data_IF_187827738130
#
_entry.id   IF_187827738130
#
_cell.length_a   1.000
_cell.length_b   1.000
_cell.length_c   1.000
_cell.angle_alpha   90.00
_cell.angle_beta   90.00
_cell.angle_gamma   90.00
#
_symmetry.space_group_name_H-M   'P 1'
#
loop_
_entity.id
_entity.type
_entity.pdbx_description
1 polymer ?
#
# COMPACT_ATOMS: atom_id res chain seq x y z
N UNK A 1 -80.43 11.09 -25.33
CA UNK A 1 -78.72 10.29 -24.87
C UNK A 1 -78.84 9.17 -24.19
N UNK A 2 -78.04 8.14 -24.50
CA UNK A 2 -78.23 7.08 -24.05
C UNK A 2 -77.15 7.03 -22.81
N UNK A 3 -77.67 6.97 -21.65
CA UNK A 3 -76.78 6.51 -20.33
C UNK A 3 -76.66 5.23 -20.30
N UNK A 4 -77.17 4.16 -20.22
CA UNK A 4 -76.79 2.68 -20.04
C UNK A 4 -77.66 1.60 -21.05
N UNK A 5 -77.13 0.77 -21.50
CA UNK A 5 -77.97 -0.52 -22.55
C UNK A 5 -77.04 -1.44 -21.54
N UNK A 6 -78.30 -2.44 -22.03
CA UNK A 6 -78.46 -3.87 -21.11
C UNK A 6 -78.54 -4.52 -22.22
N UNK A 7 -77.80 -5.43 -22.58
CA UNK A 7 -78.07 -6.57 -23.88
C UNK A 7 -78.46 -8.01 -23.28
N UNK A 8 -79.48 -8.67 -23.81
CA UNK A 8 -79.63 -10.03 -23.23
C UNK A 8 -78.41 -10.86 -23.87
N UNK A 9 -77.63 -11.74 -23.24
CA UNK A 9 -76.55 -12.43 -23.40
C UNK A 9 -75.20 -11.78 -24.06
N UNK A 10 -75.50 -10.03 -23.63
CA UNK A 10 -74.41 -9.38 -24.16
C UNK A 10 -73.86 -8.46 -23.28
N UNK A 11 -73.10 -7.42 -23.42
CA UNK A 11 -72.67 -6.35 -22.61
C UNK A 11 -73.57 -5.33 -22.42
N UNK A 12 -73.29 -5.18 -20.65
CA UNK A 12 -74.10 -3.48 -20.10
C UNK A 12 -72.79 -2.82 -20.37
N UNK A 13 -73.45 -1.51 -20.96
CA UNK A 13 -72.19 -0.28 -21.53
C UNK A 13 -72.71 0.78 -20.57
N UNK A 14 -72.06 1.76 -19.94
CA UNK A 14 -72.71 3.00 -19.25
C UNK A 14 -71.86 4.12 -20.21
N UNK A 15 -72.74 4.91 -20.24
CA UNK A 15 -72.24 6.22 -21.47
C UNK A 15 -71.92 7.53 -20.85
N UNK A 16 -71.58 8.25 -21.26
CA UNK A 16 -71.20 10.06 -20.91
C UNK A 16 -71.08 10.19 -22.30
N UNK A 17 -71.80 11.17 -22.61
CA UNK A 17 -72.26 11.84 -23.83
C UNK A 17 -72.21 10.72 -25.25
N UNK A 18 -73.14 9.93 -25.25
CA UNK A 18 -73.48 9.02 -26.17
C UNK A 18 -72.12 7.79 -26.12
N UNK A 19 -70.81 8.08 -25.72
CA UNK A 19 -69.85 7.53 -25.65
C UNK A 19 -69.77 6.40 -24.32
N UNK A 20 -69.32 5.04 -24.84
CA UNK A 20 -69.07 4.15 -23.47
C UNK A 20 -67.68 4.48 -22.73
N UNK A 21 -68.01 4.74 -21.76
CA UNK A 21 -67.23 4.27 -20.67
C UNK A 21 -66.45 3.31 -20.29
N UNK A 22 -67.80 2.81 -19.38
CA UNK A 22 -67.67 0.98 -19.06
C UNK A 22 -68.41 0.00 -19.63
N UNK A 23 -67.82 -1.06 -19.97
CA UNK A 23 -68.64 -2.09 -20.46
C UNK A 23 -67.92 -3.31 -20.04
N UNK A 24 -69.19 -4.57 -19.93
CA UNK A 24 -68.50 -5.92 -19.51
C UNK A 24 -68.58 -6.60 -20.18
N UNK A 25 -67.34 -7.55 -20.70
CA UNK A 25 -67.11 -8.54 -21.93
C UNK A 25 -66.83 -9.66 -21.19
N UNK A 26 -66.61 -10.78 -22.26
CA UNK A 26 -66.63 -11.94 -22.18
C UNK A 26 -65.11 -12.36 -20.96
N UNK A 27 -64.30 -11.22 -20.78
CA UNK A 27 -62.83 -11.68 -20.04
C UNK A 27 -62.74 -10.55 -19.36
N UNK A 28 -63.94 -9.43 -18.95
CA UNK A 28 -63.67 -8.87 -17.88
C UNK A 28 -65.07 -7.55 -17.60
N UNK A 29 -64.31 -6.48 -17.46
CA UNK A 29 -64.63 -5.18 -17.69
C UNK A 29 -63.77 -4.07 -18.47
N UNK A 30 -64.35 -3.46 -19.16
CA UNK A 30 -63.29 -2.72 -20.33
C UNK A 30 -63.85 -1.26 -19.65
N UNK A 31 -62.39 -0.14 -19.64
CA UNK A 31 -63.07 1.04 -19.09
C UNK A 31 -62.10 1.97 -20.28
N UNK A 32 -63.30 2.82 -21.08
CA UNK A 32 -62.69 3.45 -21.97
C UNK A 32 -62.51 5.15 -21.20
N UNK A 33 -61.31 5.23 -21.14
CA UNK A 33 -60.97 6.29 -20.69
C UNK A 33 -60.27 6.64 -18.80
N UNK A 34 -60.07 7.31 -18.02
CA UNK A 34 -59.33 7.08 -16.62
C UNK A 34 -59.88 6.07 -15.76
N UNK A 35 -59.66 5.23 -14.97
CA UNK A 35 -60.17 4.89 -13.98
C UNK A 35 -59.65 6.03 -12.90
N UNK A 36 -60.66 6.90 -12.02
CA UNK A 36 -59.72 7.52 -10.96
C UNK A 36 -60.41 7.42 -9.68
N UNK A 37 -59.96 6.96 -8.62
CA UNK A 37 -59.79 6.70 -7.32
C UNK A 37 -60.19 8.21 -6.61
N UNK A 38 -61.24 8.79 -5.94
CA UNK A 38 -60.89 9.97 -5.31
C UNK A 38 -61.06 10.03 -3.88
N UNK A 39 -59.24 9.65 -3.82
CA UNK A 39 -59.33 9.60 -2.32
C UNK A 39 -57.76 9.17 -1.86
N UNK A 40 -57.06 9.87 -0.77
CA UNK A 40 -56.10 9.18 -0.31
C UNK A 40 -55.84 8.10 0.92
N UNK A 41 -54.70 7.38 0.85
CA UNK A 41 -54.72 5.86 1.76
C UNK A 41 -54.83 4.61 0.77
N UNK A 42 -54.36 3.54 1.53
CA UNK A 42 -54.54 2.15 1.15
C UNK A 42 -55.91 1.86 0.75
N UNK A 43 -56.86 2.45 1.73
CA UNK A 43 -58.68 2.13 1.52
C UNK A 43 -58.82 2.67 0.02
N UNK A 44 -58.45 3.73 -1.21
CA UNK A 44 -58.86 4.08 -1.71
C UNK A 44 -57.99 3.71 -3.12
N UNK A 45 -56.92 2.64 -3.30
CA UNK A 45 -56.54 1.70 -4.61
C UNK A 45 -56.82 0.63 -5.32
N UNK A 46 -56.00 0.06 -5.45
CA UNK A 46 -56.30 -1.13 -6.39
C UNK A 46 -55.75 -2.29 -5.55
N UNK A 47 -56.85 -3.18 -5.10
CA UNK A 47 -56.23 -4.29 -4.25
C UNK A 47 -56.52 -5.51 -5.35
N UNK A 48 -55.22 -6.34 -4.78
CA UNK A 48 -55.43 -7.46 -5.78
C UNK A 48 -55.48 -8.63 -5.05
N UNK A 49 -55.97 -9.88 -4.78
CA UNK A 49 -56.19 -10.78 -3.99
C UNK A 49 -57.00 -11.13 -2.90
N UNK A 50 -57.60 -11.82 -2.19
CA UNK A 50 -58.67 -11.97 -1.40
C UNK A 50 -58.55 -11.54 0.07
N UNK A 51 -57.45 -11.10 0.16
CA UNK A 51 -56.76 -10.35 1.19
C UNK A 51 -55.98 -9.10 0.99
N UNK A 52 -56.43 -8.42 0.20
CA UNK A 52 -55.36 -7.25 -0.57
C UNK A 52 -53.94 -7.17 -0.34
N UNK A 53 -54.08 -8.62 -0.88
CA UNK A 53 -52.06 -9.23 -1.24
C UNK A 53 -51.02 -8.25 -1.42
N UNK A 54 -51.76 -7.67 -2.43
CA UNK A 54 -51.16 -6.46 -3.80
C UNK A 54 -52.06 -5.25 -3.29
N UNK A 55 -51.27 -3.69 -2.97
CA UNK A 55 -51.96 -2.47 -3.00
C UNK A 55 -51.14 -1.79 -3.61
N UNK A 56 -52.01 -0.79 -4.69
CA UNK A 56 -51.48 0.40 -5.32
C UNK A 56 -52.70 1.30 -5.00
N UNK A 57 -51.49 2.47 -4.46
CA UNK A 57 -52.48 3.14 -3.82
C UNK A 57 -51.36 5.09 -3.94
N UNK A 58 -52.01 5.87 -2.91
CA UNK A 58 -51.60 7.06 -3.03
C UNK A 58 -51.76 7.79 -1.79
N UNK A 59 -50.97 8.50 -0.83
CA UNK A 59 -51.27 8.51 0.29
C UNK A 59 -51.58 10.28 0.81
N UNK A 60 -51.49 10.89 0.00
CA UNK A 60 -52.01 12.49 -0.58
C UNK A 60 -50.13 12.69 -0.54
N UNK A 61 -48.98 12.53 -0.49
CA UNK A 61 -48.13 12.87 -0.68
C UNK A 61 -46.96 11.67 -1.25
N UNK A 62 -46.88 10.43 -1.50
CA UNK A 62 -46.47 9.57 -1.80
C UNK A 62 -47.37 8.14 -2.82
N UNK A 63 -46.83 7.42 -3.76
CA UNK A 63 -47.23 6.51 -4.44
C UNK A 63 -47.03 5.27 -4.04
N UNK A 64 -47.52 4.63 -3.30
CA UNK A 64 -47.07 2.75 -2.84
C UNK A 64 -47.69 1.69 -3.47
N UNK A 65 -46.60 0.65 -4.18
CA UNK A 65 -46.99 -0.30 -4.05
C UNK A 65 -46.93 -1.51 -3.39
N UNK A 66 -47.45 -2.21 -2.56
CA UNK A 66 -47.60 -2.70 -0.84
C UNK A 66 -47.88 -4.50 -1.67
N UNK A 67 -46.36 -5.08 -1.74
CA UNK A 67 -46.87 -6.67 -1.01
C UNK A 67 -46.93 -7.02 -0.02
N UNK A 68 -48.05 -7.61 0.81
CA UNK A 68 -48.20 -7.69 1.61
C UNK A 68 -48.15 -9.44 2.03
N UNK A 69 -47.98 -9.78 0.94
CA UNK A 69 -47.54 -11.49 0.86
C UNK A 69 -46.58 -11.96 -0.63
N UNK A 70 -46.30 -12.84 0.00
CA UNK A 70 -44.97 -13.06 -0.45
C UNK A 70 -44.12 -12.60 -0.89
N UNK A 71 -43.33 -12.80 -1.99
CA UNK A 71 -42.50 -12.03 -3.03
C UNK A 71 -43.10 -11.35 -3.83
N UNK A 72 -42.27 -10.18 -4.28
CA UNK A 72 -42.96 -9.39 -5.56
C UNK A 72 -41.80 -9.52 -6.57
N UNK A 73 -42.27 -9.99 -7.78
CA UNK A 73 -41.63 -9.72 -9.07
C UNK A 73 -42.14 -9.10 -9.98
N UNK A 74 -41.27 -8.02 -10.46
CA UNK A 74 -41.12 -7.25 -11.02
C UNK A 74 -40.06 -7.63 -12.73
N UNK A 75 -40.71 -7.98 -13.83
CA UNK A 75 -40.07 -8.79 -14.71
C UNK A 75 -40.46 -8.06 -15.87
N UNK A 76 -39.54 -7.55 -16.94
CA UNK A 76 -39.95 -8.34 -18.14
C UNK A 76 -40.46 -9.39 -19.12
N UNK A 77 -41.60 -9.59 -19.03
CA UNK A 77 -41.86 -11.73 -19.53
C UNK A 77 -41.70 -11.89 -20.86
N UNK A 78 -41.35 -10.43 -21.94
CA UNK A 78 -41.30 -10.83 -23.30
C UNK A 78 -40.27 -11.41 -23.63
N UNK A 79 -40.30 -12.35 -24.86
CA UNK A 79 -38.91 -13.18 -25.46
C UNK A 79 -38.04 -12.41 -25.55
N UNK A 80 -37.67 -11.52 -26.33
CA UNK A 80 -37.09 -10.56 -26.25
C UNK A 80 -35.79 -10.22 -25.12
N UNK A 81 -34.67 -9.76 -25.21
CA UNK A 81 -34.43 -9.42 -24.00
C UNK A 81 -34.46 -7.68 -24.09
N UNK A 82 -35.35 -7.91 -23.01
CA UNK A 82 -36.12 -6.34 -22.94
C UNK A 82 -35.34 -5.50 -21.39
N UNK A 83 -35.75 -4.40 -21.18
CA UNK A 83 -34.80 -3.91 -19.90
C UNK A 83 -36.14 -3.39 -18.98
N UNK A 84 -35.93 -3.23 -17.70
CA UNK A 84 -36.16 -2.71 -16.76
C UNK A 84 -35.88 -1.50 -15.82
N UNK A 85 -36.19 -0.51 -16.19
CA UNK A 85 -35.89 1.26 -15.89
C UNK A 85 -36.27 1.41 -14.22
N UNK A 86 -35.52 1.51 -13.55
CA UNK A 86 -35.90 2.25 -12.40
C UNK A 86 -34.98 3.48 -12.88
N UNK A 87 -35.87 4.82 -12.81
CA UNK A 87 -35.95 6.09 -12.33
C UNK A 87 -36.28 6.85 -11.64
N UNK A 88 -35.37 7.46 -11.21
CA UNK A 88 -35.61 9.30 -10.13
C UNK A 88 -36.27 9.85 -10.28
N UNK A 89 -35.74 10.51 -12.06
CA UNK A 89 -36.69 11.38 -12.77
C UNK A 89 -36.99 10.84 -13.89
N UNK A 90 -37.62 11.39 -14.41
CA UNK A 90 -38.15 11.45 -16.15
C UNK A 90 -36.78 11.39 -17.08
N UNK A 91 -36.28 10.27 -17.47
CA UNK A 91 -34.84 10.19 -18.42
C UNK A 91 -33.97 10.05 -17.73
N UNK A 92 -33.76 9.92 -16.64
CA UNK A 92 -32.76 10.19 -15.71
C UNK A 92 -32.67 8.23 -15.13
N UNK A 93 -31.80 7.89 -15.79
CA UNK A 93 -31.14 6.53 -15.21
C UNK A 93 -30.78 6.32 -13.77
N UNK A 94 -31.30 5.42 -12.97
CA UNK A 94 -31.10 5.53 -11.58
C UNK A 94 -30.13 3.50 -11.58
N UNK A 95 -31.28 3.01 -12.19
CA UNK A 95 -30.86 1.41 -12.62
C UNK A 95 -31.14 0.70 -13.54
N UNK A 96 -30.87 0.07 -14.50
CA UNK A 96 -31.08 -0.81 -15.71
C UNK A 96 -30.51 -2.31 -15.40
N UNK A 97 -31.88 -2.87 -15.79
CA UNK A 97 -31.63 -4.44 -15.36
C UNK A 97 -31.91 -5.27 -16.98
N UNK A 98 -30.70 -5.33 -17.24
CA UNK A 98 -30.83 -5.96 -18.75
C UNK A 98 -31.01 -7.50 -18.98
N UNK A 99 -32.13 -7.59 -19.99
CA UNK A 99 -32.18 -9.44 -19.99
C UNK A 99 -30.84 -9.98 -20.54
N UNK A 100 -30.49 -10.96 -20.07
CA UNK A 100 -29.40 -11.57 -20.54
C UNK A 100 -27.75 -10.72 -20.93
N UNK A 101 -27.90 -9.81 -19.57
CA UNK A 101 -26.78 -9.16 -19.10
C UNK A 101 -26.39 -8.54 -17.81
N UNK A 102 -25.89 -7.10 -18.11
CA UNK A 102 -25.65 -6.17 -16.70
C UNK A 102 -27.01 -5.98 -16.21
N UNK A 103 -26.45 -6.11 -14.91
CA UNK A 103 -27.19 -5.12 -13.35
C UNK A 103 -26.49 -3.44 -13.91
N UNK A 104 -26.94 -2.25 -14.17
CA UNK A 104 -26.05 -1.42 -14.20
C UNK A 104 -26.74 -0.12 -13.18
N UNK A 105 -25.56 0.57 -12.60
CA UNK A 105 -25.92 1.80 -11.72
C UNK A 105 -25.72 3.09 -12.74
N UNK A 106 -26.30 3.92 -12.20
CA UNK A 106 -25.92 5.63 -13.16
C UNK A 106 -26.55 6.46 -12.00
N UNK A 107 -25.55 7.52 -12.39
CA UNK A 107 -25.38 8.74 -11.28
C UNK A 107 -25.35 9.80 -12.37
N UNK A 108 -26.42 10.93 -12.37
CA UNK A 108 -26.72 12.16 -13.81
C UNK A 108 -26.42 11.01 -14.97
N UNK A 109 -27.40 9.88 -15.27
CA UNK A 109 -27.14 9.52 -16.75
C UNK A 109 -25.79 8.75 -16.93
N UNK A 110 -24.60 8.94 -16.07
CA UNK A 110 -23.41 8.46 -16.74
C UNK A 110 -23.02 6.99 -15.58
N UNK A 111 -23.11 5.78 -16.21
CA UNK A 111 -23.03 4.66 -15.65
C UNK A 111 -21.87 4.75 -14.57
N UNK A 112 -22.15 4.68 -13.46
CA UNK A 112 -21.13 4.71 -12.53
C UNK A 112 -20.41 3.20 -12.04
N UNK A 113 -21.51 1.79 -12.44
CA UNK A 113 -21.23 0.55 -12.24
C UNK A 113 -22.11 -0.76 -12.61
N UNK A 114 -21.12 -1.68 -13.21
CA UNK A 114 -22.03 -3.45 -13.49
C UNK A 114 -21.76 -4.40 -13.19
N UNK A 115 -22.65 -5.18 -13.40
CA UNK A 115 -21.76 -6.60 -13.53
C UNK A 115 -21.56 -6.91 -14.43
N UNK A 116 -20.79 -7.85 -14.68
CA UNK A 116 -19.95 -8.41 -15.52
C UNK A 116 -19.63 -10.18 -15.75
N UNK A 117 -19.66 -10.53 -16.87
CA UNK A 117 -19.17 -12.28 -16.58
C UNK A 117 -17.77 -12.70 -15.53
N UNK A 118 -17.49 -11.80 -15.36
CA UNK A 118 -15.71 -11.89 -14.40
C UNK A 118 -16.16 -11.25 -13.25
N UNK A 119 -17.20 -10.78 -13.10
CA UNK A 119 -17.56 -9.44 -11.70
C UNK A 119 -18.38 -8.64 -11.97
N UNK A 120 -17.60 -7.62 -10.99
CA UNK A 120 -18.23 -6.32 -10.65
C UNK A 120 -17.44 -5.10 -10.98
N UNK A 121 -17.79 -4.24 -12.51
CA UNK A 121 -16.57 -3.22 -12.49
C UNK A 121 -17.41 -1.41 -11.91
N UNK A 122 -16.47 -1.51 -11.38
CA UNK A 122 -16.66 0.32 -11.15
C UNK A 122 -15.63 1.34 -11.81
N UNK A 123 -16.58 2.55 -12.39
CA UNK A 123 -16.31 3.60 -13.30
C UNK A 123 -15.95 4.82 -12.47
N UNK A 124 -14.68 4.70 -11.54
CA UNK A 124 -14.70 6.22 -11.23
C UNK A 124 -13.79 5.12 -9.44
N UNK A 125 -13.90 5.85 -8.44
CA UNK A 125 -13.46 5.33 -7.33
C UNK A 125 -14.43 4.61 -6.53
N UNK A 126 -14.02 3.56 -5.52
CA UNK A 126 -15.01 2.77 -4.82
C UNK A 126 -14.38 2.62 -3.27
N UNK A 127 -15.15 3.70 -2.48
CA UNK A 127 -14.89 3.59 -1.24
C UNK A 127 -15.36 2.52 -0.41
N UNK A 128 -14.55 1.73 0.84
CA UNK A 128 -14.88 0.92 1.10
C UNK A 128 -14.24 0.83 2.35
N UNK A 129 -14.74 0.46 3.75
CA UNK A 129 -14.13 0.50 5.45
C UNK A 129 -13.10 -0.30 5.39
N UNK A 130 -13.27 -1.46 4.46
CA UNK A 130 -12.12 -2.55 4.38
C UNK A 130 -12.72 -3.77 2.96
N UNK A 131 -11.66 -4.40 2.36
CA UNK A 131 -11.21 -5.33 1.22
C UNK A 131 -11.12 -6.79 2.09
N UNK A 132 -11.69 -7.59 1.65
CA UNK A 132 -11.13 -9.43 2.13
C UNK A 132 -10.99 -10.03 1.07
N UNK A 133 -10.25 -10.56 1.31
CA UNK A 133 -9.41 -11.44 0.41
C UNK A 133 -7.96 -11.87 -0.22
N UNK A 134 -8.05 -12.56 -1.06
CA UNK A 134 -6.64 -12.30 -1.73
C UNK A 134 -6.36 -10.90 -2.42
N UNK A 135 -5.58 -10.24 -1.94
CA UNK A 135 -5.10 -8.88 -2.72
C UNK A 135 -4.00 -9.20 -4.00
N UNK A 136 -3.74 -10.73 -4.63
CA UNK A 136 -2.46 -10.68 -5.45
C UNK A 136 -2.75 -10.62 -6.99
N UNK A 137 -4.31 -10.02 -7.22
CA UNK A 137 -4.73 -9.66 -8.59
C UNK A 137 -4.67 -8.34 -8.47
N UNK A 138 -4.63 -7.48 -7.35
CA UNK A 138 -4.70 -6.18 -7.49
C UNK A 138 -3.48 -5.50 -7.83
N UNK A 139 -3.41 -4.50 -9.43
CA UNK A 139 -2.67 -3.70 -9.70
C UNK A 139 -2.51 -2.47 -9.30
N UNK A 140 -1.70 -1.66 -9.53
CA UNK A 140 -1.61 0.43 -9.75
C UNK A 140 -1.84 0.72 -8.52
N UNK A 141 -1.74 0.15 -7.08
CA UNK A 141 -1.63 0.49 -6.03
C UNK A 141 -0.30 1.32 -6.03
N UNK A 142 -0.58 2.44 -6.14
CA UNK A 142 0.06 3.96 -5.75
C UNK A 142 0.28 3.04 -3.96
N UNK A 143 1.53 3.64 -3.67
CA UNK A 143 1.87 3.43 -2.43
C UNK A 143 1.80 4.91 -1.95
N UNK A 144 0.25 5.23 -1.55
CA UNK A 144 0.08 6.14 -1.05
C UNK A 144 -1.04 5.81 -0.23
N UNK A 145 -1.03 5.45 1.32
CA UNK A 145 -2.11 5.02 2.68
C UNK A 145 -1.94 4.14 2.78
N UNK A 146 -1.41 3.20 2.63
CA UNK A 146 -1.24 1.78 3.24
C UNK A 146 0.09 0.96 3.15
N UNK A 147 0.31 1.02 4.72
CA UNK A 147 1.29 0.15 4.64
C UNK A 147 1.44 -1.56 3.88
N UNK A 148 1.28 -1.56 2.58
CA UNK A 148 1.88 -2.56 2.09
C UNK A 148 3.10 -2.37 1.69
N UNK A 149 4.11 -2.78 2.99
CA UNK A 149 5.48 -3.20 3.25
C UNK A 149 5.58 -4.15 1.94
N UNK A 150 5.80 -3.93 1.00
CA UNK A 150 6.27 -5.12 0.25
C UNK A 150 7.59 -5.68 0.48
N UNK A 151 8.55 -5.27 1.42
CA UNK A 151 9.23 -6.19 2.02
C UNK A 151 9.75 -7.54 1.40
N UNK A 152 10.75 -7.68 0.31
CA UNK A 152 10.95 -8.76 -0.74
C UNK A 152 12.37 -9.11 0.20
N UNK A 153 12.06 -10.51 0.75
CA UNK A 153 13.69 -11.22 1.10
C UNK A 153 14.41 -11.00 -0.24
N UNK A 154 15.56 -10.44 0.06
CA UNK A 154 16.42 -10.48 -0.36
C UNK A 154 17.91 -11.71 0.02
N UNK A 155 19.02 -12.59 -0.71
CA UNK A 155 19.74 -13.46 -0.22
C UNK A 155 20.60 -13.31 -1.18
N UNK A 156 21.75 -13.34 -0.52
CA UNK A 156 23.67 -13.74 -2.06
C UNK A 156 24.12 -14.91 -1.18
N UNK A 157 24.55 -15.40 -2.06
CA UNK A 157 25.83 -16.32 -1.27
C UNK A 157 26.95 -16.18 -2.00
N UNK A 158 28.14 -16.03 -1.34
CA UNK A 158 29.53 -15.56 -2.36
C UNK A 158 30.37 -16.62 -1.45
N UNK A 159 31.41 -17.05 -2.60
CA UNK A 159 32.71 -17.30 -2.08
C UNK A 159 33.52 -16.49 -2.10
N UNK A 160 34.26 -15.69 -1.03
CA UNK A 160 34.91 -14.17 -0.78
C UNK A 160 36.37 -14.40 -1.44
N UNK A 161 36.55 -13.50 -2.25
CA UNK A 161 38.34 -13.44 -3.14
C UNK A 161 39.16 -13.04 -1.98
N UNK A 162 40.33 -12.75 -2.20
CA UNK A 162 41.58 -12.42 -2.11
C UNK A 162 41.30 -10.81 -2.78
N UNK A 163 40.17 -10.29 -3.71
CA UNK A 163 40.18 -9.00 -4.30
C UNK A 163 38.83 -8.41 -3.90
N UNK A 164 38.88 -7.45 -3.30
CA UNK A 164 37.43 -6.81 -3.09
C UNK A 164 36.36 -6.85 -4.00
N UNK A 165 35.32 -7.16 -3.89
CA UNK A 165 34.06 -7.59 -4.89
C UNK A 165 32.99 -7.66 -4.27
N UNK A 166 31.99 -7.60 -5.45
CA UNK A 166 30.64 -7.79 -4.59
C UNK A 166 30.20 -9.39 -4.56
N UNK A 167 29.43 -9.60 -3.22
CA UNK A 167 29.17 -10.06 -2.39
C UNK A 167 27.44 -9.94 -2.35
N UNK A 168 27.20 -9.07 -2.84
CA UNK A 168 25.81 -8.65 -2.84
C UNK A 168 25.33 -7.24 -4.06
N UNK A 169 24.18 -6.98 -4.51
CA UNK A 169 24.06 -5.93 -5.42
C UNK A 169 22.52 -5.42 -5.09
N UNK A 170 22.53 -4.37 -4.62
CA UNK A 170 21.14 -3.66 -4.26
C UNK A 170 20.31 -3.62 -5.55
N UNK A 171 18.97 -3.53 -5.32
CA UNK A 171 18.44 -3.10 -6.71
C UNK A 171 18.57 -2.20 -7.60
N UNK A 172 18.45 -1.88 -9.09
CA UNK A 172 19.10 -0.51 -9.68
C UNK A 172 18.15 0.70 -9.51
N UNK A 173 16.31 0.55 -9.38
CA UNK A 173 15.55 1.29 -8.99
C UNK A 173 15.81 2.45 -7.57
N UNK A 174 15.59 3.95 -7.78
CA UNK A 174 16.11 4.89 -7.15
C UNK A 174 14.90 5.23 -6.08
N UNK A 175 13.64 4.33 -6.13
CA UNK A 175 12.54 4.27 -5.47
C UNK A 175 12.53 3.69 -4.33
N UNK A 176 13.54 2.58 -4.66
CA UNK A 176 14.03 1.46 -3.53
C UNK A 176 15.13 1.91 -2.71
N UNK A 177 15.25 0.99 -1.36
CA UNK A 177 16.40 0.91 -0.43
C UNK A 177 16.64 -0.59 0.07
N UNK A 178 17.48 -0.61 0.06
CA UNK A 178 17.56 -2.10 0.23
C UNK A 178 18.40 -1.98 2.07
N UNK A 179 17.61 -2.99 2.84
CA UNK A 179 18.10 -2.99 4.35
C UNK A 179 18.98 -4.30 4.48
N UNK A 180 20.23 -4.16 4.57
CA UNK A 180 21.12 -5.25 5.02
C UNK A 180 20.90 -5.66 5.98
N UNK A 181 20.53 -6.84 5.97
CA UNK A 181 20.46 -7.22 7.76
C UNK A 181 21.46 -8.00 8.35
N UNK A 182 22.22 -9.11 7.33
CA UNK A 182 23.49 -9.73 7.86
C UNK A 182 24.52 -9.43 6.68
N UNK A 183 25.55 -10.26 7.39
CA UNK A 183 26.38 -10.35 6.29
C UNK A 183 27.25 -11.20 7.36
N UNK A 184 26.96 -12.53 7.30
CA UNK A 184 27.89 -13.70 7.60
C UNK A 184 28.53 -14.62 6.90
N UNK A 185 29.76 -14.66 7.13
CA UNK A 185 31.60 -15.44 6.60
C UNK A 185 31.24 -16.52 7.68
N UNK A 186 31.82 -17.40 6.97
CA UNK A 186 32.00 -19.10 7.32
C UNK A 186 33.65 -19.08 6.81
N UNK A 187 34.55 -19.87 7.98
CA UNK A 187 35.92 -20.09 7.13
C UNK A 187 35.65 -21.51 7.13
N UNK A 188 35.43 -22.18 5.80
CA UNK A 188 35.92 -23.22 5.72
C UNK A 188 37.36 -23.86 5.20
N UNK A 189 38.70 -23.17 5.79
CA UNK A 189 39.37 -23.65 5.58
C UNK A 189 40.42 -24.23 7.07
N UNK A 190 41.40 -24.77 7.03
CA UNK A 190 42.43 -25.39 8.26
C UNK A 190 42.70 -24.25 8.88
N UNK A 191 42.69 -22.97 8.29
CA UNK A 191 43.64 -21.63 8.82
C UNK A 191 42.99 -20.21 9.25
N UNK A 192 43.25 -19.51 10.29
CA UNK A 192 42.64 -18.61 10.30
C UNK A 192 42.67 -17.64 9.23
N UNK A 193 42.13 -16.98 8.78
CA UNK A 193 42.13 -15.85 7.92
C UNK A 193 41.03 -14.50 8.15
N UNK A 194 41.49 -13.74 7.55
CA UNK A 194 41.24 -12.32 7.94
C UNK A 194 40.10 -12.04 6.89
N UNK A 195 38.87 -11.19 7.07
CA UNK A 195 37.83 -10.47 6.09
C UNK A 195 37.85 -8.71 6.57
N UNK A 196 37.52 -8.30 5.03
CA UNK A 196 37.33 -7.30 5.46
C UNK A 196 36.02 -6.75 4.12
N UNK A 197 34.82 -6.01 4.94
CA UNK A 197 34.02 -5.84 4.01
C UNK A 197 33.50 -4.40 4.42
N UNK A 198 32.88 -3.35 2.91
CA UNK A 198 32.64 -2.46 2.42
C UNK A 198 31.36 -2.38 1.82
N UNK A 199 30.41 -1.43 1.95
CA UNK A 199 29.23 -0.75 1.32
C UNK A 199 29.80 0.11 0.22
N UNK A 200 30.02 -0.40 -0.94
CA UNK A 200 30.44 0.55 -2.48
C UNK A 200 29.15 1.48 -3.06
N UNK A 201 29.40 2.70 -3.17
CA UNK A 201 28.46 3.75 -3.65
C UNK A 201 29.13 4.90 -4.30
N UNK A 202 28.81 5.20 -5.14
CA UNK A 202 29.19 6.71 -5.79
C UNK A 202 30.02 7.77 -5.28
N UNK A 203 30.92 7.67 -4.03
CA UNK A 203 31.82 8.89 -3.53
C UNK A 203 33.25 8.12 -2.87
N UNK A 204 32.78 7.28 -1.33
CA UNK A 204 33.45 6.55 -0.99
C UNK A 204 33.54 4.93 -0.43
N UNK A 205 34.19 4.59 -0.59
CA UNK A 205 34.38 3.31 0.20
C UNK A 205 34.16 2.96 1.78
N UNK A 206 32.72 2.96 2.09
CA UNK A 206 32.42 2.76 3.33
C UNK A 206 32.48 1.31 4.28
N UNK A 207 33.75 1.23 4.65
CA UNK A 207 34.30 -0.09 5.06
C UNK A 207 33.68 -0.27 6.53
N UNK A 208 32.87 -1.16 6.53
CA UNK A 208 31.67 -1.95 8.15
C UNK A 208 32.41 -2.79 8.79
N UNK A 209 33.56 -3.83 8.28
CA UNK A 209 34.37 -4.44 8.62
C UNK A 209 35.93 -4.33 8.01
N UNK A 210 37.01 -4.25 8.92
CA UNK A 210 38.12 -4.20 8.37
C UNK A 210 39.31 -5.84 9.03
N UNK A 211 39.94 -6.04 8.46
CA UNK A 211 41.02 -7.34 8.72
C UNK A 211 40.46 -8.12 9.39
N UNK A 212 39.26 -8.61 9.77
CA UNK A 212 38.23 -9.29 11.13
C UNK A 212 38.39 -10.64 10.77
N UNK A 213 39.29 -11.16 12.22
CA UNK A 213 39.98 -12.43 12.51
C UNK A 213 39.14 -13.63 12.28
N UNK A 214 38.96 -14.37 11.27
CA UNK A 214 37.91 -15.34 11.08
C UNK A 214 38.60 -16.99 11.24
N UNK A 215 38.77 -17.73 12.74
CA UNK A 215 39.53 -18.89 12.89
C UNK A 215 38.83 -19.96 12.20
N UNK A 216 39.64 -21.28 11.82
CA UNK A 216 39.06 -22.36 11.13
C UNK A 216 38.24 -22.67 11.59
N UNK A 217 37.04 -23.27 10.86
CA UNK A 217 35.83 -23.81 10.69
C UNK A 217 34.66 -22.85 11.73
N UNK A 218 35.20 -21.24 11.41
CA UNK A 218 34.10 -20.97 12.64
C UNK A 218 33.34 -19.89 11.53
N UNK A 219 32.34 -19.07 11.87
CA UNK A 219 31.84 -18.39 11.36
C UNK A 219 31.35 -16.73 12.25
N UNK A 220 31.51 -15.52 11.71
CA UNK A 220 31.12 -14.17 11.80
C UNK A 220 30.43 -13.44 11.43
N UNK A 221 29.42 -12.86 12.55
CA UNK A 221 28.68 -11.94 11.91
C UNK A 221 29.14 -10.41 11.67
N UNK A 222 29.04 -9.70 10.70
CA UNK A 222 30.12 -8.82 10.40
C UNK A 222 29.10 -7.30 10.51
N UNK A 223 27.81 -7.73 10.83
CA UNK A 223 26.85 -6.40 11.41
C UNK A 223 26.49 -6.72 12.49
N UNK A 224 26.47 -6.46 13.74
CA UNK A 224 25.63 -5.52 14.74
C UNK A 224 24.26 -5.15 14.58
N UNK A 225 23.98 -4.73 13.56
CA UNK A 225 22.94 -3.52 13.40
C UNK A 225 23.03 -3.62 11.60
N UNK A 226 21.66 -3.70 11.15
CA UNK A 226 21.13 -3.57 9.86
C UNK A 226 21.55 -2.06 9.52
N UNK A 227 22.00 -2.51 7.99
CA UNK A 227 22.20 -1.27 7.20
C UNK A 227 21.46 -0.95 6.09
N UNK A 228 21.61 0.40 5.87
CA UNK A 228 20.37 0.81 4.79
C UNK A 228 21.75 1.29 3.62
N UNK A 229 21.18 0.13 2.13
CA UNK A 229 21.83 1.00 1.23
C UNK A 229 20.88 1.35 -0.03
N UNK A 230 21.42 2.65 -1.04
CA UNK A 230 20.54 2.71 -2.00
C UNK A 230 20.72 2.16 -3.16
N UNK A 231 20.32 2.31 -4.19
CA UNK A 231 20.01 1.59 -5.31
C UNK A 231 21.22 1.37 -6.21
N UNK A 232 21.56 0.36 -6.85
CA UNK A 232 22.94 -0.48 -6.97
C UNK A 232 24.14 -0.05 -6.30
N UNK A 233 23.63 0.08 -5.18
CA UNK A 233 24.85 -0.06 -4.44
C UNK A 233 25.31 -1.36 -3.77
N UNK A 234 26.57 -1.66 -3.38
CA UNK A 234 27.50 -2.78 -3.35
C UNK A 234 27.73 -3.13 -1.93
N UNK A 235 27.48 -4.45 -1.23
CA UNK A 235 28.04 -4.93 -0.62
C UNK A 235 29.47 -5.50 -1.04
N UNK A 236 30.58 -5.02 -0.81
CA UNK A 236 31.62 -6.01 -1.15
C UNK A 236 32.45 -6.41 0.15
N UNK A 237 32.85 -7.83 -0.11
CA UNK A 237 34.01 -8.49 0.93
C UNK A 237 35.59 -9.01 -0.03
N UNK A 238 35.78 -8.85 0.80
CA UNK A 238 37.66 -9.37 -0.02
C UNK A 238 38.33 -10.25 1.70
N UNK A 239 38.98 -11.17 1.32
CA UNK A 239 39.68 -12.13 2.39
C UNK A 239 41.43 -12.30 2.35
N UNK A 240 41.97 -12.65 3.06
CA UNK A 240 43.13 -12.58 2.66
C UNK A 240 43.76 -14.20 2.07
N UNK A 241 42.93 -15.12 2.35
CA UNK A 241 43.28 -16.60 1.38
C UNK A 241 41.95 -16.64 0.66
N UNK A 242 42.47 -17.21 -0.97
CA UNK A 242 41.42 -17.22 -1.69
C UNK A 242 40.59 -18.46 -1.55
N UNK A 243 39.32 -19.12 -2.01
CA UNK A 243 38.56 -20.03 -1.62
C UNK A 243 38.28 -20.51 0.20
N UNK A 244 38.80 -19.52 0.90
CA UNK A 244 38.83 -19.79 2.76
C UNK A 244 37.84 -19.33 3.14
N UNK A 245 36.94 -18.56 2.03
CA UNK A 245 35.28 -18.00 3.12
C UNK A 245 33.92 -18.16 2.31
N UNK A 246 33.12 -18.63 2.96
CA UNK A 246 32.09 -18.42 1.91
C UNK A 246 31.02 -17.41 2.95
N UNK A 247 30.20 -16.68 2.54
CA UNK A 247 29.62 -15.27 2.68
C UNK A 247 28.35 -15.66 2.48
N UNK A 248 27.25 -14.90 3.16
CA UNK A 248 25.78 -15.23 3.07
C UNK A 248 25.30 -13.62 4.05
N UNK A 249 25.00 -12.75 2.64
CA UNK A 249 24.51 -11.61 2.76
C UNK A 249 22.75 -12.01 2.72
N UNK A 250 22.18 -11.59 3.96
CA UNK A 250 20.36 -11.19 3.98
C UNK A 250 20.07 -10.11 4.03
N UNK A 251 19.01 -9.41 3.11
CA UNK A 251 18.75 -8.41 2.75
C UNK A 251 16.78 -8.15 2.93
N UNK A 252 16.82 -7.02 2.42
CA UNK A 252 14.62 -6.99 2.62
C UNK A 252 15.00 -5.61 1.82
N UNK A 253 14.70 -5.71 0.64
CA UNK A 253 14.14 -4.61 -0.57
C UNK A 253 13.08 -4.01 0.15
N UNK A 254 12.54 -2.82 -0.14
CA UNK A 254 11.38 -2.20 0.31
C UNK A 254 11.46 -0.42 -0.55
N UNK A 255 10.17 -0.53 -0.97
CA UNK A 255 9.78 0.65 -1.76
C UNK A 255 9.70 1.54 -0.49
N UNK A 256 10.35 2.62 -0.21
CA UNK A 256 10.29 3.57 1.01
C UNK A 256 11.59 4.63 0.84
N UNK A 257 11.42 5.86 0.85
CA UNK A 257 12.25 7.00 0.03
C UNK A 257 13.15 7.15 1.77
N UNK A 258 11.79 6.93 2.95
CA UNK A 258 12.29 7.30 4.07
C UNK A 258 13.10 6.77 4.68
N UNK A 259 14.38 5.94 4.09
CA UNK A 259 15.54 5.24 4.81
C UNK A 259 16.44 5.50 4.15
N UNK A 260 17.69 6.19 5.31
CA UNK A 260 18.43 6.73 4.69
C UNK A 260 19.82 6.44 5.20
N UNK A 261 20.85 6.23 4.39
CA UNK A 261 22.39 5.87 4.97
C UNK A 261 23.10 7.28 4.63
N UNK A 262 23.74 8.15 5.85
CA UNK A 262 25.31 8.79 5.80
C UNK A 262 26.44 8.11 6.29
N UNK A 263 27.35 8.59 5.38
CA UNK A 263 28.84 8.21 5.86
C UNK A 263 29.82 9.00 5.64
N UNK A 264 30.74 9.31 6.64
CA UNK A 264 31.85 10.12 6.17
C UNK A 264 33.25 9.29 6.63
N UNK A 265 34.33 9.65 5.96
CA UNK A 265 35.23 9.05 6.05
C UNK A 265 36.23 10.33 6.64
N UNK A 266 36.92 10.51 7.76
CA UNK A 266 37.62 11.69 8.77
C UNK A 266 38.66 11.79 7.81
N UNK A 267 38.65 12.63 7.02
CA UNK A 267 40.26 13.30 6.09
C UNK A 267 40.76 14.31 7.19
N UNK A 268 40.50 14.49 7.60
CA UNK A 268 41.56 15.38 9.28
C UNK A 268 40.93 14.90 10.45
N UNK A 269 41.67 15.91 11.29
CA UNK A 269 41.61 16.04 12.71
C UNK A 269 40.47 17.03 13.33
N UNK A 270 39.79 17.94 11.78
CA UNK A 270 38.95 18.92 12.01
C UNK A 270 37.50 18.28 12.72
N UNK A 271 36.75 19.02 12.59
CA UNK A 271 34.78 18.45 13.27
C UNK A 271 34.32 18.50 11.54
N UNK A 272 33.98 17.52 11.22
CA UNK A 272 32.93 17.19 10.08
C UNK A 272 31.48 16.94 10.05
N UNK A 273 30.97 17.37 9.54
CA UNK A 273 29.63 17.06 9.63
C UNK A 273 29.01 15.29 8.49
N UNK A 274 28.75 14.16 9.09
CA UNK A 274 28.28 13.44 8.88
C UNK A 274 26.89 13.71 8.22
N UNK A 275 25.57 14.46 8.54
CA UNK A 275 24.61 14.27 8.00
C UNK A 275 24.14 15.56 8.73
N UNK A 276 23.44 16.28 7.58
CA UNK A 276 22.44 17.63 8.23
C UNK A 276 21.32 16.92 7.69
N UNK A 277 20.02 17.28 8.70
CA UNK A 277 18.36 16.45 8.85
C UNK A 277 17.82 17.51 7.85
N UNK A 278 17.45 17.33 6.92
CA UNK A 278 16.27 18.19 6.43
C UNK A 278 14.87 17.88 7.01
N UNK A 279 14.75 16.86 7.62
CA UNK A 279 13.58 16.71 8.49
C UNK A 279 13.59 15.83 9.56
N UNK A 280 12.73 15.96 10.56
CA UNK A 280 12.94 15.14 11.88
C UNK A 280 13.52 13.31 11.18
N UNK A 281 14.20 13.23 11.96
CA UNK A 281 15.11 11.59 11.61
C UNK A 281 14.84 10.44 13.16
N UNK A 282 14.70 9.17 12.89
CA UNK A 282 14.94 8.00 14.08
C UNK A 282 16.95 7.16 13.37
N UNK A 283 17.92 8.15 14.48
CA UNK A 283 18.66 6.87 13.79
C UNK A 283 18.61 5.60 14.27
N UNK A 284 18.76 4.49 13.58
CA UNK A 284 18.63 2.99 14.09
C UNK A 284 20.54 2.30 14.07
N UNK A 285 21.58 3.15 13.62
CA UNK A 285 22.80 3.11 14.07
C UNK A 285 23.83 4.25 13.50
N UNK A 286 24.69 4.13 14.40
CA UNK A 286 25.98 5.29 14.28
C UNK A 286 26.95 4.07 14.45
N UNK A 287 27.97 3.47 13.21
CA UNK A 287 29.06 2.69 13.47
C UNK A 287 30.22 3.55 12.62
N UNK A 288 31.27 3.00 13.84
CA UNK A 288 32.94 3.67 13.69
C UNK A 288 33.27 2.53 13.14
N UNK A 289 34.41 2.30 12.20
CA UNK A 289 35.11 1.91 12.10
C UNK A 289 36.92 2.57 12.02
N UNK A 290 37.47 2.14 12.49
CA UNK A 290 38.86 2.15 12.66
C UNK A 290 39.69 1.19 11.02
N UNK A 291 40.02 1.79 10.13
CA UNK A 291 40.25 0.70 9.08
C UNK A 291 42.04 1.23 9.06
N UNK A 292 42.75 2.12 10.20
CA UNK A 292 43.95 1.58 10.57
C UNK A 292 44.01 0.26 10.66
N UNK A 293 45.10 -0.71 10.19
CA UNK A 293 45.24 -1.93 10.94
C UNK A 293 46.82 -2.31 12.20
N UNK A 294 46.81 -0.90 12.66
CA UNK A 294 47.92 -0.97 13.53
C UNK A 294 47.80 0.54 14.81
N UNK A 295 47.12 1.55 14.62
CA UNK A 295 47.12 2.09 15.14
C UNK A 295 45.34 2.74 15.63
N UNK A 296 45.42 2.95 17.19
CA UNK A 296 43.76 2.88 17.68
C UNK A 296 43.34 4.34 17.42
N UNK A 297 42.07 4.62 17.03
CA UNK A 297 42.09 6.29 16.60
C UNK A 297 40.98 6.21 18.17
N UNK A 298 41.20 7.63 18.20
CA UNK A 298 39.82 8.56 19.26
C UNK A 298 38.73 8.90 18.31
N UNK A 299 37.95 8.54 18.37
CA UNK A 299 36.36 9.49 17.97
C UNK A 299 35.66 10.22 18.75
N UNK A 300 35.66 11.06 18.43
CA UNK A 300 34.34 12.29 19.36
C UNK A 300 33.39 12.48 17.86
N UNK A 301 32.07 11.74 18.61
CA UNK A 301 30.64 12.10 17.27
C UNK A 301 29.90 12.94 18.64
N UNK A 302 29.06 14.47 18.00
CA UNK A 302 28.06 15.27 18.60
C UNK A 302 27.26 15.42 18.06
N UNK A 303 25.93 15.28 18.78
CA UNK A 303 24.65 15.85 18.21
C UNK A 303 24.71 17.56 18.43
N UNK A 304 24.82 18.28 17.64
CA UNK A 304 24.60 19.67 17.19
C UNK A 304 23.18 20.09 16.39
N UNK A 305 22.46 21.57 17.34
CA UNK A 305 22.05 22.19 15.87
C UNK A 305 22.71 22.58 14.70
N UNK A 306 21.34 22.87 13.86
CA UNK A 306 22.10 23.64 12.53
C UNK A 306 22.86 24.96 12.61
N UNK A 307 22.93 25.42 13.73
CA UNK A 307 24.39 26.27 14.26
C UNK A 307 25.22 25.84 14.49
N UNK A 308 25.84 24.51 14.50
CA UNK A 308 26.60 23.83 15.19
C UNK A 308 26.58 24.13 16.60
N UNK A 309 25.58 24.34 17.45
CA UNK A 309 25.72 24.66 19.09
C UNK A 309 26.00 23.57 19.29
N UNK A 310 26.65 22.57 20.30
CA UNK A 310 26.71 21.07 20.58
C UNK A 310 25.20 21.18 21.68
N UNK A 311 24.34 20.19 21.72
CA UNK A 311 23.28 19.62 22.25
C UNK A 311 23.83 18.64 22.95
N UNK A 312 24.58 17.61 22.30
CA UNK A 312 25.10 16.33 23.50
C UNK A 312 26.29 16.42 22.82
N UNK A 313 27.17 14.73 23.40
CA UNK A 313 28.11 13.83 23.00
C UNK A 313 26.92 12.60 22.87
N UNK A 314 27.42 12.04 21.28
CA UNK A 314 27.24 10.50 21.30
C UNK A 314 28.11 9.66 21.86
N UNK A 315 29.75 10.19 21.94
CA UNK A 315 30.93 9.80 22.52
C UNK A 315 31.51 10.61 21.93
N UNK A 316 32.73 10.73 23.11
CA UNK A 316 33.74 11.69 23.80
C UNK A 316 35.00 10.89 23.74
N UNK A 317 35.87 11.15 22.65
CA UNK A 317 37.45 10.82 22.42
C UNK A 317 36.84 8.98 23.10
N UNK A 318 36.46 8.12 22.83
CA UNK A 318 36.57 6.72 22.91
C UNK A 318 37.26 5.85 22.04
N UNK A 319 37.70 5.11 22.13
CA UNK A 319 38.75 4.68 21.06
C UNK A 319 38.00 3.27 20.50
N UNK A 320 38.66 3.54 19.13
CA UNK A 320 38.39 2.46 18.34
C UNK A 320 39.73 1.59 18.08
N UNK A 321 39.82 0.89 18.70
CA UNK A 321 41.22 0.09 18.54
C UNK A 321 41.26 -0.04 16.97
N UNK A 322 43.04 -0.61 16.80
CA UNK A 322 43.13 -1.12 15.04
C UNK A 322 42.67 -2.01 14.36
N UNK A 323 41.64 -1.71 13.59
CA UNK A 323 40.71 -2.70 12.62
C UNK A 323 39.67 -3.01 13.44
N UNK A 324 39.15 -2.25 14.58
CA UNK A 324 37.84 -2.33 15.00
C UNK A 324 36.79 -1.60 14.82
N UNK A 325 35.58 -2.15 15.06
CA UNK A 325 34.70 -1.78 14.70
C UNK A 325 33.54 -1.27 15.74
N UNK A 326 33.10 -0.29 15.99
CA UNK A 326 32.37 0.44 17.40
C UNK A 326 30.95 0.77 17.13
N UNK A 327 29.70 0.27 17.24
CA UNK A 327 28.33 0.80 17.21
C UNK A 327 27.83 1.77 18.44
N UNK A 328 27.50 2.75 18.52
CA UNK A 328 27.84 3.38 19.43
C UNK A 328 25.93 3.49 19.73
N UNK A 329 24.77 3.14 19.01
CA UNK A 329 23.92 3.27 19.62
C UNK A 329 23.46 1.67 20.14
N UNK A 330 22.89 2.01 21.31
CA UNK A 330 22.42 0.44 21.58
C UNK A 330 20.23 0.79 21.65
N UNK A 331 19.98 2.05 21.19
CA UNK A 331 18.51 1.77 20.79
C UNK A 331 18.75 3.08 20.34
N UNK A 332 17.40 3.71 19.09
CA UNK A 332 17.04 4.52 18.36
C UNK A 332 17.02 6.00 19.33
N UNK A 333 17.97 6.93 18.69
CA UNK A 333 17.92 8.45 18.56
C UNK A 333 16.97 9.11 18.12
N UNK A 334 15.89 10.15 18.59
CA UNK A 334 15.39 10.46 17.60
C UNK A 334 16.20 12.43 17.78
N UNK A 335 16.15 12.65 16.40
CA UNK A 335 16.75 13.77 16.43
C UNK A 335 15.59 15.20 15.14
N UNK A 336 15.44 16.13 15.55
CA UNK A 336 14.48 17.20 15.11
C UNK A 336 15.21 17.40 13.61
N UNK A 337 14.48 18.10 13.01
CA UNK A 337 14.93 18.68 11.57
C UNK A 337 15.79 19.66 11.92
N UNK A 338 16.60 20.13 10.63
CA UNK A 338 18.09 20.89 10.87
C UNK A 338 18.99 20.64 12.28
N UNK A 339 19.06 19.20 12.58
CA UNK A 339 19.84 18.77 13.92
C UNK A 339 21.02 18.34 12.82
N UNK A 340 22.52 17.83 13.35
CA UNK A 340 23.58 17.50 12.75
C UNK A 340 24.08 16.36 13.59
N UNK A 341 25.00 15.57 12.77
CA UNK A 341 25.72 14.69 13.71
C UNK A 341 26.85 15.02 12.72
N UNK A 342 27.96 15.44 14.14
CA UNK A 342 29.40 15.63 13.20
C UNK A 342 30.43 14.83 14.14
N UNK A 343 31.24 14.21 13.44
CA UNK A 343 32.33 13.20 13.83
C UNK A 343 33.63 14.39 13.88
N UNK A 344 34.56 13.49 14.92
CA UNK A 344 35.93 14.21 14.56
C UNK A 344 36.67 13.00 15.13
N UNK A 345 37.99 13.07 14.39
CA UNK A 345 38.82 11.27 14.93
C UNK A 345 40.18 12.39 15.17
N UNK A 346 41.05 11.72 16.10
CA UNK A 346 42.25 12.48 16.40
C UNK A 346 43.24 11.75 15.23
N UNK A 347 43.04 10.71 13.87
CA UNK A 347 43.75 10.89 13.11
C UNK A 347 43.18 10.82 11.72
N UNK A 348 43.73 11.89 10.58
CA UNK A 348 43.18 11.50 9.33
C UNK A 348 42.88 10.57 9.00
N UNK A 349 41.97 9.88 7.90
CA UNK A 349 41.95 8.63 6.98
C UNK A 349 42.01 7.29 7.73
N UNK A 350 41.41 7.73 9.22
CA UNK A 350 41.84 6.32 9.48
C UNK A 350 39.94 6.13 9.99
N UNK A 351 39.06 6.83 10.21
CA UNK A 351 37.87 6.50 10.86
C UNK A 351 36.97 6.60 9.83
N UNK A 352 36.19 5.81 9.57
CA UNK A 352 34.78 5.76 8.94
C UNK A 352 33.72 5.74 9.74
N UNK A 353 32.59 6.43 9.22
CA UNK A 353 31.72 6.72 10.40
C UNK A 353 30.50 6.25 9.33
N UNK A 354 29.53 5.34 9.60
CA UNK A 354 28.10 5.08 8.92
C UNK A 354 26.95 5.20 9.90
N UNK A 355 26.08 6.10 9.48
CA UNK A 355 24.50 5.71 9.97
C UNK A 355 23.94 5.47 9.03
N UNK A 356 22.71 4.60 9.79
CA UNK A 356 21.19 4.19 8.83
C UNK A 356 20.16 4.74 10.07
N UNK A 357 19.44 5.77 9.05
CA UNK A 357 18.69 6.46 9.87
C UNK A 357 16.97 6.17 8.97
N UNK A 358 16.22 6.58 9.71
CA UNK A 358 15.05 7.39 8.97
C UNK A 358 14.33 8.46 9.18
N UNK A 359 13.85 9.06 8.04
CA UNK A 359 13.15 10.25 8.06
C UNK A 359 11.58 10.19 8.21
N UNK A 360 11.32 11.18 9.43
CA UNK A 360 9.68 11.48 9.44
C UNK A 360 9.06 11.86 8.03
N UNK A 361 8.06 11.37 7.36
CA UNK A 361 7.47 11.37 6.05
C UNK A 361 6.58 12.32 6.82
#
# INVERSE_FOLDING_TARGET
ETMATFVEDGAVTLYHNNSGKLATESSGVAINGKLTFDGDGNSNGIELGADADLILYHDGSNGYFDNETGDLYIRNAGSNPNQIYIQGKGGEHGIIVNGDGAIELYHDNAKKAETVSGGFTVTGTCTATAFAGDGSALTGLAAGGGEFNTSISEYSTYAVTTSMAAAFTANSSSSHRTIIHSVRVTNISSSEVTVSGQLFGTAVDRKFAYLIPVPAGSSVELLKKPKCIGASQLVELQCSASNALDATVSAERQENTDLNSASLESTGTSVADLVTLSAAAVFESILLVNDDGTNDVKATVQWTNGGNTRQAYLAYEIVVPAGATVELLERPLSMPSGHKIRVTANQANRLVTIAAFKVAS
#
